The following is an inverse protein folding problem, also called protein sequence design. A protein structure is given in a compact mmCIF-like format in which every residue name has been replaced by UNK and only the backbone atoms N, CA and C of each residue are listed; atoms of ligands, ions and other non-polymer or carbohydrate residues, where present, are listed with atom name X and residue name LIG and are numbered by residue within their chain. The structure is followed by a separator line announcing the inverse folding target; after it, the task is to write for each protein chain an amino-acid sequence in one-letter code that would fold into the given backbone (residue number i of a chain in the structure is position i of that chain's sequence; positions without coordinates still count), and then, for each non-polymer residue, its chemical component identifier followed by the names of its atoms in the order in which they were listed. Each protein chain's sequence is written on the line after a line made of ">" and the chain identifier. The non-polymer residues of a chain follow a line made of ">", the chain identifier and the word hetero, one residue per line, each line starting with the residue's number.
data_IF_731416310584
#
_entry.id   IF_731416310584
#
_cell.length_a   1.000
_cell.length_b   1.000
_cell.length_c   1.000
_cell.angle_alpha   90.00
_cell.angle_beta   90.00
_cell.angle_gamma   90.00
#
_symmetry.space_group_name_H-M   'P 1'
#
loop_
_entity.id
_entity.type
_entity.pdbx_description
1 polymer ?
#
# COMPACT_ATOMS: atom_id res chain seq x y z
N UNK A 1 40.25 47.63 -4.50
CA UNK A 1 40.40 46.97 -3.15
C UNK A 1 39.23 47.00 -2.48
N UNK A 2 38.23 46.42 -2.84
CA UNK A 2 37.34 45.91 -2.22
C UNK A 2 36.68 45.09 -1.91
N UNK A 3 36.90 43.75 -2.43
CA UNK A 3 36.37 42.58 -2.35
C UNK A 3 37.11 41.64 -1.25
N UNK A 4 38.03 41.95 -0.92
CA UNK A 4 38.67 41.46 0.04
C UNK A 4 38.52 41.87 1.64
N UNK A 5 37.73 42.83 1.99
CA UNK A 5 37.08 43.22 3.39
C UNK A 5 36.04 42.62 3.72
N UNK A 6 34.80 42.21 2.29
CA UNK A 6 33.45 41.63 2.79
C UNK A 6 33.62 40.11 3.17
N UNK A 7 34.45 39.67 2.76
CA UNK A 7 34.66 38.34 3.30
C UNK A 7 35.26 38.04 4.82
N UNK A 8 35.89 39.14 5.11
CA UNK A 8 36.65 38.56 6.89
C UNK A 8 35.20 39.73 7.48
N UNK A 9 34.25 40.09 7.15
CA UNK A 9 33.29 40.63 8.14
C UNK A 9 31.75 39.10 8.11
N UNK A 10 32.18 38.33 7.35
CA UNK A 10 31.31 37.33 7.61
C UNK A 10 31.21 36.26 8.47
N UNK A 11 32.70 36.12 8.98
CA UNK A 11 33.12 35.01 9.95
C UNK A 11 32.59 35.10 11.18
N UNK A 12 31.41 35.58 11.64
CA UNK A 12 30.73 35.86 12.99
C UNK A 12 29.53 36.17 13.26
N UNK A 13 28.94 34.56 13.06
CA UNK A 13 27.56 34.95 13.15
C UNK A 13 27.27 33.23 12.46
N UNK A 14 27.91 32.13 12.45
CA UNK A 14 27.31 30.80 12.40
C UNK A 14 27.21 30.33 13.72
N UNK A 15 26.01 30.77 13.83
CA UNK A 15 25.09 30.12 15.21
C UNK A 15 25.38 28.67 14.41
N UNK A 16 25.88 27.70 15.31
CA UNK A 16 26.24 25.90 15.25
C UNK A 16 24.59 25.87 15.48
N UNK A 17 24.05 25.80 14.39
CA UNK A 17 23.13 24.80 14.42
C UNK A 17 24.14 23.33 14.31
N UNK A 18 24.24 22.99 15.73
CA UNK A 18 24.13 21.45 15.59
C UNK A 18 23.46 20.43 15.18
N UNK A 19 23.61 20.07 13.73
CA UNK A 19 23.65 19.16 13.09
C UNK A 19 24.08 18.12 14.17
N UNK A 20 23.64 16.98 15.16
CA UNK A 20 23.73 16.69 15.80
C UNK A 20 24.09 15.06 14.81
N UNK A 21 25.25 14.54 15.08
CA UNK A 21 25.35 13.33 14.26
C UNK A 21 24.73 12.41 13.97
N UNK A 22 23.70 12.16 12.82
CA UNK A 22 22.87 11.12 12.52
C UNK A 22 23.38 9.97 12.95
N UNK A 23 22.94 9.37 14.09
CA UNK A 23 23.76 8.45 14.70
C UNK A 23 23.49 7.22 13.67
N UNK A 24 24.32 7.00 12.87
CA UNK A 24 24.50 5.46 11.37
C UNK A 24 23.59 4.22 12.86
N UNK A 25 23.94 4.09 14.20
CA UNK A 25 23.67 3.57 14.68
C UNK A 25 21.83 3.26 15.13
N UNK A 26 20.83 4.27 14.69
CA UNK A 26 19.68 3.83 14.95
C UNK A 26 18.89 2.93 14.08
N UNK A 27 19.16 2.33 13.25
CA UNK A 27 18.63 1.54 12.01
C UNK A 27 19.45 0.54 12.33
N UNK A 28 20.05 -0.04 12.97
CA UNK A 28 20.69 -1.28 13.35
C UNK A 28 20.35 -1.77 14.78
N UNK A 29 20.06 -0.79 15.47
CA UNK A 29 19.38 -0.47 17.00
C UNK A 29 18.42 -1.73 17.01
N UNK A 30 17.06 -1.26 16.27
CA UNK A 30 16.06 -1.58 16.40
C UNK A 30 15.29 -3.25 15.96
N UNK A 31 16.12 -2.76 14.75
CA UNK A 31 16.59 -4.46 14.05
C UNK A 31 17.29 -5.10 14.69
N UNK A 32 18.17 -5.15 14.99
CA UNK A 32 19.20 -6.06 16.01
C UNK A 32 18.35 -6.56 17.18
N UNK A 33 18.03 -5.26 17.73
CA UNK A 33 17.28 -5.60 19.00
C UNK A 33 16.06 -6.45 18.60
N UNK A 34 15.31 -6.61 17.93
CA UNK A 34 14.44 -7.31 17.73
C UNK A 34 14.74 -8.37 16.86
N UNK A 35 15.86 -9.35 15.97
CA UNK A 35 16.01 -10.35 15.84
C UNK A 35 17.00 -10.68 17.31
N UNK A 36 17.94 -10.12 18.25
CA UNK A 36 18.32 -10.54 19.52
C UNK A 36 17.02 -11.13 20.03
N UNK A 37 15.77 -10.35 20.49
CA UNK A 37 14.72 -10.80 21.33
C UNK A 37 14.14 -11.76 20.70
N UNK A 38 14.15 -12.28 19.39
CA UNK A 38 13.25 -13.33 18.79
C UNK A 38 14.06 -14.53 19.10
N UNK A 39 16.01 -14.41 19.31
CA UNK A 39 16.69 -15.54 18.78
C UNK A 39 16.94 -16.17 20.61
N UNK A 40 16.61 -15.10 21.60
CA UNK A 40 16.52 -15.10 22.83
C UNK A 40 15.89 -15.89 23.66
N UNK A 41 14.09 -16.10 22.71
CA UNK A 41 12.83 -16.65 22.84
C UNK A 41 12.06 -17.36 22.08
N UNK A 42 12.68 -18.32 21.49
CA UNK A 42 12.61 -19.38 20.26
C UNK A 42 11.15 -19.97 20.83
N UNK A 43 10.09 -20.40 19.83
CA UNK A 43 8.86 -21.03 19.80
C UNK A 43 7.95 -20.22 20.59
N UNK A 44 8.27 -18.66 21.57
CA UNK A 44 6.74 -18.40 22.24
C UNK A 44 6.14 -17.63 21.33
N UNK A 45 4.71 -17.50 21.37
CA UNK A 45 3.42 -16.82 21.16
C UNK A 45 4.08 -15.07 20.69
N UNK A 46 4.46 -14.66 20.30
CA UNK A 46 4.68 -13.35 20.05
C UNK A 46 3.36 -12.20 19.78
N UNK A 47 2.28 -12.79 19.42
CA UNK A 47 1.29 -12.18 19.14
C UNK A 47 0.45 -11.26 20.31
N UNK A 48 0.64 -11.86 21.37
CA UNK A 48 0.63 -10.94 22.74
C UNK A 48 1.66 -10.77 23.60
N UNK A 49 2.86 -10.88 22.77
CA UNK A 49 3.83 -10.03 23.85
C UNK A 49 4.62 -8.99 23.70
N UNK A 50 3.80 -8.07 24.71
CA UNK A 50 4.15 -6.38 25.05
C UNK A 50 5.31 -6.23 24.83
N UNK A 51 6.09 -7.16 25.26
CA UNK A 51 7.83 -6.54 25.49
C UNK A 51 8.53 -6.14 24.00
N UNK A 52 7.60 -7.35 23.07
CA UNK A 52 8.50 -6.96 21.90
C UNK A 52 8.00 -6.68 21.09
N UNK A 53 6.15 -6.15 21.17
CA UNK A 53 5.69 -5.20 20.88
C UNK A 53 6.21 -3.45 21.36
N UNK A 54 6.63 -3.69 22.41
CA UNK A 54 7.25 -2.50 22.88
C UNK A 54 8.26 -2.05 22.14
N UNK A 55 9.34 -2.84 21.67
CA UNK A 55 10.61 -2.81 20.68
C UNK A 55 9.49 -2.06 19.41
N UNK A 56 9.06 -2.73 18.89
CA UNK A 56 8.41 -2.30 17.61
C UNK A 56 7.98 -0.87 17.47
N UNK A 57 7.38 -0.30 18.87
CA UNK A 57 6.55 0.81 18.88
C UNK A 57 7.44 1.95 19.39
N UNK A 58 8.84 1.89 19.51
CA UNK A 58 9.74 3.01 19.84
C UNK A 58 10.02 3.00 18.53
N UNK A 59 10.07 2.46 17.28
CA UNK A 59 10.40 2.96 16.02
C UNK A 59 9.73 3.96 15.62
N UNK A 60 8.58 4.25 16.15
CA UNK A 60 8.03 5.35 15.27
C UNK A 60 7.60 6.84 16.56
N UNK A 61 7.99 7.61 15.94
CA UNK A 61 7.32 9.05 16.57
C UNK A 61 6.37 8.36 16.82
N UNK A 62 5.53 9.72 17.75
CA UNK A 62 4.21 10.35 18.03
C UNK A 62 4.32 11.57 18.21
N UNK A 63 3.52 12.45 18.11
CA UNK A 63 3.20 13.87 17.92
C UNK A 63 2.23 13.72 18.45
N UNK A 64 1.57 14.66 19.57
CA UNK A 64 -0.18 15.10 19.83
C UNK A 64 -0.67 14.07 20.99
N UNK A 65 -1.40 14.82 21.72
CA UNK A 65 -1.82 14.45 22.85
C UNK A 65 -3.30 13.40 21.89
N UNK A 66 -3.14 12.45 21.32
CA UNK A 66 -4.66 11.41 20.50
C UNK A 66 -3.93 10.44 20.47
N UNK A 67 -4.85 9.26 19.89
CA UNK A 67 -4.25 8.15 19.90
C UNK A 67 -4.97 8.13 18.34
N UNK A 68 -4.00 7.99 17.38
CA UNK A 68 -4.23 7.74 16.18
C UNK A 68 -4.73 6.53 15.42
N UNK A 69 -5.97 6.39 15.30
CA UNK A 69 -5.95 4.65 14.82
C UNK A 69 -6.41 4.83 13.24
N UNK A 70 -6.08 6.00 12.47
CA UNK A 70 -5.97 6.69 10.73
C UNK A 70 -4.61 5.97 10.58
N UNK A 71 -4.52 5.07 10.55
CA UNK A 71 -3.09 4.68 9.70
C UNK A 71 -2.83 4.03 8.62
N UNK A 72 -3.56 3.55 8.20
CA UNK A 72 -3.87 2.66 6.91
C UNK A 72 -3.95 3.58 5.94
N UNK A 73 -4.35 4.56 5.96
CA UNK A 73 -3.98 5.36 4.48
C UNK A 73 -3.02 5.78 4.52
N UNK A 74 -2.08 6.45 5.69
CA UNK A 74 -1.03 7.06 5.64
C UNK A 74 -0.44 6.29 7.19
N UNK A 75 0.79 5.96 6.64
CA UNK A 75 1.53 4.84 7.92
C UNK A 75 2.74 6.17 8.14
N UNK A 76 2.84 6.52 9.53
CA UNK A 76 4.04 7.08 9.79
C UNK A 76 5.37 5.86 8.99
N UNK A 77 6.42 6.32 9.43
CA UNK A 77 7.69 5.78 8.75
C UNK A 77 7.83 5.11 10.15
N UNK A 78 8.65 4.07 10.12
CA UNK A 78 9.37 3.67 11.44
C UNK A 78 11.32 4.18 11.03
N UNK A 79 11.50 4.67 12.36
CA UNK A 79 12.40 5.53 12.57
C UNK A 79 14.07 5.30 11.47
N UNK A 80 13.93 3.64 11.52
CA UNK A 80 15.24 3.17 10.29
C UNK A 80 14.76 3.79 9.05
N UNK A 81 13.60 3.82 8.63
CA UNK A 81 13.12 4.01 7.08
C UNK A 81 13.20 5.84 7.24
N UNK A 82 12.52 6.47 7.92
CA UNK A 82 12.90 7.81 7.86
C UNK A 82 14.48 8.32 8.02
N UNK A 83 15.17 7.93 8.47
CA UNK A 83 16.72 8.32 8.76
C UNK A 83 17.01 7.73 7.45
N UNK A 84 16.82 6.79 6.92
CA UNK A 84 17.32 6.39 5.30
C UNK A 84 16.59 7.17 3.99
N UNK A 85 15.76 7.58 4.52
CA UNK A 85 14.81 8.93 3.33
C UNK A 85 15.81 10.05 3.71
N UNK A 86 16.45 10.30 5.02
CA UNK A 86 16.66 11.54 4.97
C UNK A 86 18.23 11.39 4.52
N UNK A 87 18.47 10.70 4.82
CA UNK A 87 20.09 10.23 4.15
C UNK A 87 20.44 10.00 2.69
N UNK A 88 19.32 9.48 2.17
CA UNK A 88 19.31 9.37 0.56
C UNK A 88 18.80 11.20 0.18
N UNK A 89 18.14 11.85 0.69
CA UNK A 89 17.86 13.28 0.17
C UNK A 89 18.85 14.12 0.27
N UNK A 90 19.81 14.26 1.49
CA UNK A 90 20.69 14.44 1.57
C UNK A 90 21.97 14.02 0.88
N UNK A 91 22.17 12.91 0.42
CA UNK A 91 23.21 13.03 -1.00
C UNK A 91 22.57 13.27 -1.88
N UNK A 92 21.32 12.89 -2.78
CA UNK A 92 20.93 13.62 -4.05
C UNK A 92 21.42 15.13 -3.83
N UNK A 93 20.77 15.79 -2.74
CA UNK A 93 20.93 17.03 -2.49
C UNK A 93 22.24 17.57 -3.12
N UNK A 94 23.33 16.90 -2.22
CA UNK A 94 24.99 17.02 -2.34
C UNK A 94 25.64 16.62 -3.90
N UNK A 95 25.16 15.78 -4.29
CA UNK A 95 25.79 15.47 -5.87
C UNK A 95 24.89 15.82 -6.72
N UNK A 96 23.34 16.16 -6.68
CA UNK A 96 22.38 16.24 -7.82
C UNK A 96 22.75 16.17 -8.72
N UNK A 97 22.85 16.94 -9.72
CA UNK A 97 22.64 16.29 -11.50
C UNK A 97 23.95 15.25 -11.52
N UNK A 98 24.99 15.09 -10.69
CA UNK A 98 26.14 13.53 -10.86
C UNK A 98 25.09 12.78 -10.49
N UNK A 99 24.28 12.06 -9.50
CA UNK A 99 23.44 11.11 -8.92
C UNK A 99 22.35 11.31 -10.29
N UNK A 100 21.66 12.26 -10.69
CA UNK A 100 20.39 12.13 -11.29
C UNK A 100 21.24 11.23 -12.94
N UNK A 101 22.79 11.73 -12.92
CA UNK A 101 22.98 11.19 -14.42
C UNK A 101 23.62 9.81 -14.91
N UNK A 102 24.06 9.62 -13.48
CA UNK A 102 25.01 8.33 -12.65
C UNK A 102 25.07 7.33 -12.30
N UNK A 103 23.60 7.83 -11.36
CA UNK A 103 23.23 6.96 -9.93
C UNK A 103 21.86 6.18 -10.08
N UNK A 104 21.21 7.25 -10.73
CA UNK A 104 19.59 7.00 -10.27
C UNK A 104 19.56 5.84 -10.74
N UNK A 105 19.56 5.60 -11.69
CA UNK A 105 18.74 3.73 -12.65
C UNK A 105 19.74 2.60 -11.82
N UNK A 106 20.60 3.12 -11.39
CA UNK A 106 21.16 1.54 -10.11
C UNK A 106 20.36 1.86 -8.88
N UNK A 107 20.14 2.72 -8.68
CA UNK A 107 19.55 2.50 -6.77
C UNK A 107 17.83 2.66 -7.20
N UNK A 108 17.53 2.25 -8.35
CA UNK A 108 15.77 2.51 -8.76
C UNK A 108 16.08 0.89 -9.16
N UNK A 109 17.16 0.36 -10.24
CA UNK A 109 17.00 -1.25 -9.83
C UNK A 109 17.11 -1.68 -8.73
N UNK A 110 17.92 -1.49 -7.65
CA UNK A 110 18.64 -1.91 -6.01
C UNK A 110 16.76 -2.10 -5.40
N UNK A 111 16.19 -0.79 -5.76
CA UNK A 111 14.79 -0.74 -4.91
C UNK A 111 13.66 -2.13 -5.52
N UNK A 112 13.96 -1.76 -6.91
CA UNK A 112 13.03 -3.15 -7.85
C UNK A 112 13.66 -4.57 -7.49
N UNK A 113 14.52 -4.91 -7.83
CA UNK A 113 15.01 -6.03 -6.80
C UNK A 113 14.60 -6.42 -5.31
N UNK A 114 14.96 -5.76 -4.38
CA UNK A 114 14.13 -5.54 -3.37
C UNK A 114 13.14 -6.01 -3.32
N UNK A 115 12.09 -4.65 -4.02
CA UNK A 115 10.40 -5.43 -4.16
C UNK A 115 9.88 -6.54 -4.66
N UNK A 116 10.54 -6.57 -5.48
CA UNK A 116 10.14 -8.15 -6.09
C UNK A 116 10.35 -9.01 -6.04
N UNK A 117 12.51 -9.52 -5.39
CA UNK A 117 12.28 -10.38 -4.20
C UNK A 117 11.02 -10.76 -3.17
N UNK A 118 10.50 -9.06 -2.30
CA UNK A 118 9.86 -9.27 -1.42
C UNK A 118 8.59 -9.90 -1.54
N UNK A 119 7.76 -9.53 -3.25
CA UNK A 119 6.67 -9.85 -3.81
C UNK A 119 6.86 -11.18 -3.91
N UNK A 120 7.91 -12.17 -4.44
CA UNK A 120 7.69 -13.32 -5.34
C UNK A 120 7.77 -13.35 -6.40
N UNK A 121 8.27 -12.34 -7.06
CA UNK A 121 8.12 -11.95 -8.41
C UNK A 121 9.56 -11.72 -9.24
N UNK A 122 9.67 -11.97 -10.73
CA UNK A 122 10.62 -11.37 -11.04
C UNK A 122 10.70 -9.61 -11.19
N UNK A 123 11.93 -8.81 -11.77
CA UNK A 123 11.60 -7.73 -11.39
C UNK A 123 11.57 -7.25 -12.80
N UNK A 124 11.46 -7.63 -13.93
CA UNK A 124 11.42 -7.24 -15.19
C UNK A 124 9.45 -7.14 -15.26
N UNK A 125 9.19 -7.75 -14.36
CA UNK A 125 7.43 -7.47 -14.07
C UNK A 125 6.81 -6.56 -13.05
N UNK A 126 7.71 -5.69 -12.28
CA UNK A 126 7.67 -4.84 -11.69
C UNK A 126 8.54 -3.04 -12.01
N UNK A 127 6.93 -2.52 -11.85
CA UNK A 127 7.39 -1.32 -12.21
C UNK A 127 6.84 -0.61 -10.79
N UNK A 128 7.99 0.59 -10.82
CA UNK A 128 8.22 1.51 -9.19
C UNK A 128 7.42 2.48 -9.47
N UNK A 129 6.14 3.12 -9.05
CA UNK A 129 5.15 3.77 -9.05
C UNK A 129 5.29 5.13 -7.79
N UNK A 130 4.33 6.13 -7.93
CA UNK A 130 4.00 6.66 -6.87
C UNK A 130 2.84 6.17 -6.16
N UNK A 131 2.20 5.15 -6.64
CA UNK A 131 0.84 4.99 -5.29
C UNK A 131 -0.30 3.94 -6.07
N UNK A 132 -0.98 3.43 -5.70
CA UNK A 132 -2.08 2.28 -6.41
C UNK A 132 -2.83 3.30 -7.68
N UNK A 133 -3.12 4.61 -7.20
CA UNK A 133 -3.98 5.48 -8.05
C UNK A 133 -3.39 5.77 -9.27
N UNK A 134 -2.36 6.21 -9.34
CA UNK A 134 -1.13 6.18 -10.41
C UNK A 134 -0.95 4.47 -11.53
N UNK A 135 -0.77 3.41 -10.30
CA UNK A 135 -0.60 1.94 -11.13
C UNK A 135 -1.78 1.73 -11.75
N UNK A 136 -3.33 2.11 -10.95
CA UNK A 136 -4.36 1.17 -11.61
C UNK A 136 -4.64 2.17 -12.90
N UNK A 137 -4.53 4.08 -12.79
CA UNK A 137 -5.00 4.68 -13.79
C UNK A 137 -4.41 4.55 -15.01
N UNK A 138 -3.03 4.09 -14.97
CA UNK A 138 -2.19 3.54 -15.76
C UNK A 138 -2.50 2.55 -16.68
N UNK A 139 -3.34 1.43 -15.82
CA UNK A 139 -3.56 0.27 -16.41
C UNK A 139 -4.94 0.43 -17.22
N UNK A 140 -5.95 1.29 -16.40
CA UNK A 140 -7.35 1.28 -17.07
C UNK A 140 -7.51 2.13 -18.08
N UNK A 141 -6.81 3.29 -18.31
CA UNK A 141 -6.33 4.58 -18.86
C UNK A 141 -5.77 3.33 -20.67
N UNK A 142 -5.17 2.70 -20.06
CA UNK A 142 -3.91 2.61 -21.03
C UNK A 142 -4.18 0.64 -21.87
N UNK A 143 -5.25 -0.30 -20.89
CA UNK A 143 -6.22 -0.76 -21.71
C UNK A 143 -6.46 -0.50 -23.10
N UNK A 144 -6.58 -1.51 -23.93
CA UNK A 144 -6.50 -1.83 -25.62
C UNK A 144 -8.39 -2.41 -25.44
N UNK A 145 -8.80 -1.05 -24.67
CA UNK A 145 -10.58 -0.89 -25.10
C UNK A 145 -11.26 -0.93 -26.47
N UNK A 146 -12.08 -1.30 -26.78
CA UNK A 146 -13.07 -1.13 -27.88
C UNK A 146 -14.65 -0.91 -27.12
N UNK A 147 -15.39 -0.52 -28.00
CA UNK A 147 -16.48 0.17 -28.14
C UNK A 147 -17.64 -1.14 -27.63
N UNK A 148 -17.79 -1.03 -26.40
CA UNK A 148 -19.26 -2.37 -26.24
C UNK A 148 -18.38 -3.28 -25.24
N UNK A 149 -17.13 -3.36 -25.23
CA UNK A 149 -16.34 -4.21 -24.01
C UNK A 149 -17.22 -3.96 -22.60
N UNK A 150 -16.31 -4.74 -21.61
CA UNK A 150 -17.08 -4.54 -20.28
C UNK A 150 -16.05 -5.00 -19.28
N UNK A 151 -16.10 -3.62 -18.48
CA UNK A 151 -15.34 -4.17 -17.08
C UNK A 151 -16.14 -4.53 -16.02
N UNK A 152 -16.00 -5.34 -14.97
CA UNK A 152 -16.66 -5.89 -13.35
C UNK A 152 -15.88 -5.20 -12.42
N UNK A 153 -16.45 -4.40 -11.70
CA UNK A 153 -15.47 -3.70 -10.51
C UNK A 153 -16.48 -3.77 -9.49
N UNK A 154 -16.28 -3.97 -8.05
CA UNK A 154 -17.02 -4.13 -6.71
C UNK A 154 -17.59 -2.65 -6.28
N UNK A 155 -18.69 -3.17 -5.84
CA UNK A 155 -19.53 -1.80 -5.05
C UNK A 155 -18.72 -1.03 -4.15
N UNK A 156 -17.71 -1.57 -3.33
CA UNK A 156 -17.14 -1.27 -2.52
C UNK A 156 -15.56 -1.28 -2.40
N UNK A 157 -15.42 -1.29 -4.08
CA UNK A 157 -13.73 -1.22 -4.40
C UNK A 157 -13.43 0.43 -4.29
N UNK A 158 -12.39 0.81 -3.90
CA UNK A 158 -11.86 2.32 -3.77
C UNK A 158 -12.28 3.77 -4.76
N UNK A 159 -13.39 4.08 -4.50
CA UNK A 159 -14.14 5.17 -5.21
C UNK A 159 -13.87 6.25 -6.48
N UNK A 160 -12.29 6.53 -5.91
CA UNK A 160 -11.41 6.79 -6.71
C UNK A 160 -10.81 6.02 -8.37
N UNK A 161 -10.91 4.76 -8.13
CA UNK A 161 -10.72 3.75 -9.12
C UNK A 161 -12.32 3.76 -9.63
N UNK A 162 -13.05 3.56 -9.09
CA UNK A 162 -14.56 3.40 -9.77
C UNK A 162 -14.51 4.72 -10.55
N UNK A 163 -14.32 5.88 -9.88
CA UNK A 163 -14.69 6.83 -10.68
C UNK A 163 -13.76 7.02 -12.46
N UNK A 164 -12.36 6.00 -11.72
CA UNK A 164 -11.58 6.38 -12.88
C UNK A 164 -12.00 4.85 -14.34
N UNK A 165 -12.82 4.28 -14.08
CA UNK A 165 -13.12 3.47 -14.66
C UNK A 165 -14.49 4.34 -15.32
N UNK A 166 -15.23 4.72 -14.63
CA UNK A 166 -16.89 5.72 -15.39
C UNK A 166 -16.37 6.42 -16.12
N UNK A 167 -14.62 7.34 -16.20
CA UNK A 167 -14.41 8.30 -16.93
C UNK A 167 -14.03 7.59 -18.04
N UNK A 168 -13.59 7.08 -18.18
CA UNK A 168 -12.81 6.04 -19.32
C UNK A 168 -13.50 5.42 -20.17
N UNK A 169 -14.91 4.82 -19.24
CA UNK A 169 -15.96 4.42 -19.99
C UNK A 169 -16.53 5.37 -20.93
N UNK A 170 -16.54 6.57 -20.57
CA UNK A 170 -16.88 8.12 -21.37
C UNK A 170 -16.12 7.99 -22.19
N UNK A 171 -14.77 7.76 -22.56
CA UNK A 171 -13.55 7.98 -23.08
C UNK A 171 -13.86 7.14 -24.71
N UNK A 172 -13.75 5.57 -24.02
CA UNK A 172 -13.25 4.78 -25.21
C UNK A 172 -14.59 3.97 -25.54
N UNK A 173 -15.81 4.38 -24.69
CA UNK A 173 -17.37 3.55 -25.43
C UNK A 173 -17.33 2.02 -24.76
N UNK A 174 -16.67 1.92 -23.75
CA UNK A 174 -16.78 0.04 -22.69
C UNK A 174 -18.19 0.50 -21.67
N UNK A 175 -18.53 -0.24 -21.28
CA UNK A 175 -19.48 -0.43 -20.22
C UNK A 175 -18.75 -1.14 -18.39
N UNK A 176 -19.14 0.11 -17.88
CA UNK A 176 -19.07 -0.85 -16.41
C UNK A 176 -20.14 -1.62 -15.87
N UNK A 177 -19.64 -2.68 -15.29
CA UNK A 177 -20.94 -3.63 -14.73
C UNK A 177 -20.56 -3.29 -13.20
N UNK A 178 -21.28 -3.51 -12.13
CA UNK A 178 -21.41 -3.32 -10.64
C UNK A 178 -21.74 -4.71 -9.97
N UNK A 179 -20.63 -5.58 -9.34
CA UNK A 179 -20.54 -6.16 -8.20
C UNK A 179 -21.38 -5.78 -7.29
N UNK A 180 -22.22 -6.31 -6.43
CA UNK A 180 -22.80 -6.70 -5.65
C UNK A 180 -22.07 -7.37 -4.55
N UNK A 181 -21.33 -6.89 -3.49
CA UNK A 181 -20.14 -7.41 -2.87
C UNK A 181 -21.11 -7.35 -1.49
N UNK A 182 -21.04 -8.72 -1.20
CA UNK A 182 -21.89 -9.31 0.30
C UNK A 182 -20.83 -8.08 1.59
N UNK A 183 -21.27 -7.50 1.85
CA UNK A 183 -20.89 -6.79 3.33
C UNK A 183 -20.36 -7.67 3.82
N UNK A 184 -20.78 -8.77 4.84
CA UNK A 184 -21.15 -9.74 5.79
C UNK A 184 -21.07 -11.26 5.45
N UNK A 185 -20.42 -11.60 4.04
CA UNK A 185 -20.65 -13.24 3.60
C UNK A 185 -20.51 -14.24 4.67
N UNK A 186 -21.26 -15.12 4.78
CA UNK A 186 -21.43 -16.71 5.10
C UNK A 186 -20.18 -17.36 4.52
N UNK A 187 -19.78 -17.45 3.16
CA UNK A 187 -18.80 -18.33 2.46
C UNK A 187 -18.35 -17.54 1.35
N UNK A 188 -17.04 -17.82 0.99
CA UNK A 188 -16.02 -17.52 -0.33
C UNK A 188 -17.35 -17.35 -1.39
N UNK A 189 -18.24 -18.78 -1.53
CA UNK A 189 -18.52 -18.74 -2.64
C UNK A 189 -19.47 -17.61 -3.12
N UNK A 190 -20.66 -16.85 -1.77
CA UNK A 190 -20.98 -15.89 -2.09
C UNK A 190 -20.53 -14.72 -2.68
N UNK A 191 -19.14 -13.88 -2.23
CA UNK A 191 -17.66 -13.88 -3.26
C UNK A 191 -17.76 -13.90 -4.37
N UNK A 192 -17.41 -14.86 -4.86
CA UNK A 192 -16.92 -15.42 -5.74
C UNK A 192 -18.46 -15.30 -6.80
N UNK A 193 -19.57 -15.97 -6.33
CA UNK A 193 -20.86 -15.75 -7.29
C UNK A 193 -21.51 -14.25 -7.62
N UNK A 194 -20.72 -13.30 -6.66
CA UNK A 194 -21.09 -11.59 -6.88
C UNK A 194 -19.84 -11.46 -8.15
N UNK A 195 -19.20 -11.24 -8.27
CA UNK A 195 -18.29 -11.53 -9.96
C UNK A 195 -18.84 -12.07 -10.66
N UNK A 196 -18.73 -13.21 -10.45
CA UNK A 196 -18.70 -14.50 -11.56
C UNK A 196 -19.99 -14.35 -12.70
N UNK A 197 -21.21 -14.48 -11.70
CA UNK A 197 -22.59 -14.16 -12.12
C UNK A 197 -22.71 -13.35 -13.50
N UNK A 198 -21.83 -11.90 -13.04
CA UNK A 198 -21.65 -10.81 -13.88
C UNK A 198 -20.98 -10.90 -15.59
N UNK A 199 -19.98 -12.25 -15.45
CA UNK A 199 -18.90 -12.34 -16.58
C UNK A 199 -19.80 -12.77 -17.57
N UNK A 200 -19.45 -11.74 -18.74
CA UNK A 200 -20.20 -12.57 -20.16
C UNK A 200 -19.05 -12.85 -21.57
N UNK A 201 -19.38 -12.76 -22.51
CA UNK A 201 -18.43 -12.47 -23.83
C UNK A 201 -17.51 -11.37 -24.23
N UNK A 202 -18.18 -10.30 -23.88
CA UNK A 202 -17.74 -8.85 -23.69
C UNK A 202 -16.86 -8.35 -22.66
N UNK A 203 -16.41 -9.12 -21.53
CA UNK A 203 -15.70 -9.16 -20.27
C UNK A 203 -14.50 -8.98 -20.53
N UNK A 204 -13.86 -7.92 -20.63
CA UNK A 204 -12.56 -7.64 -20.32
C UNK A 204 -11.73 -8.08 -19.46
N UNK A 205 -11.84 -7.39 -18.51
CA UNK A 205 -11.40 -6.77 -17.22
C UNK A 205 -12.29 -7.10 -15.63
N UNK A 206 -11.62 -7.93 -15.25
CA UNK A 206 -12.14 -7.92 -13.77
C UNK A 206 -11.25 -7.33 -12.83
N UNK A 207 -11.90 -5.90 -12.15
CA UNK A 207 -11.33 -5.86 -11.28
C UNK A 207 -11.75 -5.86 -9.52
N UNK A 208 -10.47 -6.12 -8.71
CA UNK A 208 -10.80 -6.98 -7.51
C UNK A 208 -10.04 -6.10 -6.57
N UNK A 209 -10.40 -5.85 -5.40
CA UNK A 209 -10.05 -5.22 -4.40
C UNK A 209 -9.14 -6.15 -3.50
N UNK A 210 -8.27 -6.77 -3.53
CA UNK A 210 -8.10 -8.01 -2.51
C UNK A 210 -8.52 -7.67 -0.61
N UNK A 211 -8.28 -6.13 -0.46
CA UNK A 211 -8.28 -5.85 0.95
C UNK A 211 -9.32 -4.18 0.74
N UNK A 212 -10.73 -4.46 1.55
CA UNK A 212 -11.78 -3.44 0.87
C UNK A 212 -11.66 -2.64 1.94
N UNK A 213 -11.07 -1.02 1.53
CA UNK A 213 -10.51 -0.37 3.33
C UNK A 213 -11.94 0.30 3.66
N UNK A 214 -13.26 -0.25 3.41
CA UNK A 214 -14.30 0.59 3.70
C UNK A 214 -14.88 -0.60 4.94
N UNK A 215 -14.53 -1.68 4.82
CA UNK A 215 -14.91 -2.58 5.67
C UNK A 215 -14.14 -3.93 6.47
N UNK A 216 -12.38 -3.71 5.90
CA UNK A 216 -11.53 -4.45 6.26
C UNK A 216 -11.35 -5.91 6.08
N UNK A 217 -12.82 -5.97 4.76
CA UNK A 217 -13.39 -7.43 4.39
C UNK A 217 -12.04 -7.93 3.28
N UNK A 218 -11.07 -9.24 3.77
CA UNK A 218 -10.52 -9.86 2.66
C UNK A 218 -11.10 -10.34 2.08
N UNK A 219 -10.98 -10.02 0.65
CA UNK A 219 -11.93 -10.93 -0.71
C UNK A 219 -10.81 -11.77 -1.23
N UNK A 220 -11.40 -12.88 -1.79
CA UNK A 220 -10.80 -14.65 -1.96
C UNK A 220 -10.23 -14.17 -3.52
N UNK A 221 -9.34 -13.52 -3.49
CA UNK A 221 -9.13 -12.57 -5.15
C UNK A 221 -8.70 -14.24 -5.64
N UNK A 222 -7.68 -15.24 -5.32
CA UNK A 222 -7.42 -16.28 -6.32
C UNK A 222 -8.71 -17.13 -6.55
N UNK A 223 -9.80 -17.55 -5.96
CA UNK A 223 -10.66 -17.97 -5.88
C UNK A 223 -11.52 -17.31 -7.08
N UNK A 224 -12.19 -16.42 -7.04
CA UNK A 224 -12.39 -15.12 -7.98
C UNK A 224 -12.19 -15.20 -9.55
N UNK A 225 -10.59 -15.16 -9.48
CA UNK A 225 -9.63 -15.27 -10.80
C UNK A 225 -9.67 -16.44 -11.05
N UNK A 226 -9.28 -17.16 -10.60
CA UNK A 226 -9.73 -19.15 -11.19
C UNK A 226 -10.71 -19.04 -11.92
N UNK A 227 -11.78 -19.42 -11.11
CA UNK A 227 -13.30 -19.01 -11.70
C UNK A 227 -13.71 -18.10 -12.82
N UNK A 228 -13.53 -16.94 -12.13
CA UNK A 228 -13.33 -16.11 -13.69
C UNK A 228 -12.39 -16.54 -14.82
N UNK A 229 -11.42 -17.02 -15.07
CA UNK A 229 -10.57 -17.77 -15.74
C UNK A 229 -11.55 -18.87 -16.56
N UNK A 230 -12.16 -19.42 -16.01
CA UNK A 230 -13.03 -20.50 -16.08
C UNK A 230 -13.85 -20.24 -17.51
N UNK A 231 -14.88 -19.58 -16.79
CA UNK A 231 -15.72 -18.82 -17.76
C UNK A 231 -15.55 -18.26 -18.73
N UNK A 232 -14.41 -17.31 -18.71
CA UNK A 232 -14.00 -16.55 -19.52
C UNK A 232 -11.69 -16.59 -19.73
N UNK A 233 -11.91 -17.23 -20.48
CA UNK A 233 -9.83 -17.36 -20.38
C UNK A 233 -9.14 -16.07 -20.72
N UNK A 234 -9.85 -15.29 -21.12
CA UNK A 234 -9.45 -13.97 -22.16
C UNK A 234 -9.87 -12.83 -21.03
N UNK A 235 -10.21 -12.91 -20.02
CA UNK A 235 -10.52 -11.64 -18.97
C UNK A 235 -9.28 -11.76 -18.14
N UNK A 236 -8.70 -10.20 -18.40
CA UNK A 236 -7.71 -9.72 -17.45
C UNK A 236 -8.22 -9.56 -16.05
N UNK A 237 -7.62 -10.37 -15.01
CA UNK A 237 -7.54 -9.36 -13.61
C UNK A 237 -6.80 -8.79 -13.23
N UNK A 238 -7.28 -8.14 -12.67
CA UNK A 238 -6.42 -6.71 -12.39
C UNK A 238 -7.14 -6.68 -10.67
N UNK A 239 -5.81 -6.38 -9.44
CA UNK A 239 -6.23 -6.15 -8.01
C UNK A 239 -5.27 -5.09 -7.75
N UNK A 240 -6.29 -4.61 -7.46
CA UNK A 240 -5.56 -3.29 -5.85
C UNK A 240 -5.61 -3.96 -4.69
N UNK A 241 -4.26 -3.94 -4.52
CA UNK A 241 -3.89 -4.48 -3.39
C UNK A 241 -3.06 -3.25 -2.24
N UNK A 242 -3.89 -2.13 -2.69
CA UNK A 242 -3.28 -0.90 -1.45
C UNK A 242 -2.94 -1.28 -0.16
N UNK A 243 -4.21 -2.25 0.35
CA UNK A 243 -4.40 -2.24 2.07
C UNK A 243 -3.97 -3.42 2.21
N UNK A 244 -3.67 -4.36 1.19
CA UNK A 244 -3.00 -5.85 1.54
C UNK A 244 -1.41 -6.05 1.72
N UNK A 245 -0.78 -5.54 0.57
CA UNK A 245 0.72 -5.68 0.81
C UNK A 245 0.89 -4.95 2.05
N UNK A 246 2.15 -6.39 2.71
CA UNK A 246 2.46 -6.16 4.37
C UNK A 246 1.69 -6.02 5.41
N UNK A 247 -0.01 -6.00 4.88
CA UNK A 247 -1.03 -6.10 6.03
C UNK A 247 -0.98 -7.25 6.11
N UNK A 248 -1.05 -8.29 5.27
CA UNK A 248 -1.72 -9.57 4.92
C UNK A 248 0.02 -10.12 4.18
N UNK A 249 0.17 -11.62 4.66
CA UNK A 249 1.01 -12.88 4.62
C UNK A 249 0.90 -13.73 3.42
N UNK A 250 1.17 -12.93 2.02
CA UNK A 250 1.10 -13.47 0.57
C UNK A 250 2.33 -13.56 -0.58
N UNK A 251 2.22 -13.82 -1.19
CA UNK A 251 2.59 -13.78 -2.51
C UNK A 251 2.47 -12.78 -3.75
N UNK A 252 2.65 -12.21 -4.31
CA UNK A 252 1.70 -11.96 -5.85
C UNK A 252 1.20 -13.11 -6.38
N UNK A 253 2.19 -14.03 -6.96
CA UNK A 253 1.60 -15.33 -7.49
C UNK A 253 -0.04 -16.32 -6.99
N UNK A 254 0.22 -15.85 -5.64
CA UNK A 254 -0.78 -16.64 -4.69
C UNK A 254 -2.72 -15.91 -5.16
N UNK A 255 -2.09 -14.37 -5.52
CA UNK A 255 -3.50 -14.20 -5.95
C UNK A 255 -3.79 -14.68 -7.64
N UNK A 256 -3.79 -15.74 -8.47
CA UNK A 256 -3.74 -15.74 -9.43
C UNK A 256 -4.21 -14.78 -10.54
N UNK A 257 -3.86 -13.15 -10.25
CA UNK A 257 -3.94 -12.21 -10.96
C UNK A 257 -3.37 -12.05 -12.28
N UNK A 258 -3.74 -11.07 -12.78
CA UNK A 258 -2.48 -11.04 -13.96
C UNK A 258 -2.19 -9.39 -14.28
N UNK A 259 -2.56 -8.31 -13.16
CA UNK A 259 -1.85 -7.26 -12.92
C UNK A 259 -2.37 -6.83 -11.50
N UNK A 260 -1.36 -6.14 -10.79
CA UNK A 260 -1.57 -5.71 -9.49
C UNK A 260 -0.99 -4.35 -9.10
N UNK A 261 -1.66 -3.75 -9.01
CA UNK A 261 -1.01 -1.95 -7.91
C UNK A 261 -1.42 -1.91 -6.52
N UNK A 262 -0.36 -1.65 -6.24
CA UNK A 262 -0.45 -1.02 -4.42
C UNK A 262 0.86 0.20 -4.37
N UNK A 263 0.18 0.61 -3.13
CA UNK A 263 0.49 1.65 -2.45
C UNK A 263 1.62 1.39 -1.23
N UNK A 264 3.05 1.78 -1.35
CA UNK A 264 3.90 1.14 -0.08
C UNK A 264 4.40 1.82 0.62
N UNK A 265 3.42 3.06 0.78
CA UNK A 265 3.44 3.87 1.79
C UNK A 265 2.40 3.72 3.17
N UNK A 266 1.62 2.65 2.62
CA UNK A 266 0.44 2.06 3.65
C UNK A 266 0.58 1.27 4.88
N UNK A 267 0.99 -0.24 4.38
CA UNK A 267 1.45 -1.30 5.56
C UNK A 267 2.76 -1.49 5.31
N UNK A 268 3.40 -1.19 4.46
CA UNK A 268 4.91 -1.44 4.25
C UNK A 268 5.56 -0.09 4.84
N UNK A 269 5.13 1.17 5.24
CA UNK A 269 5.25 1.81 6.16
C UNK A 269 6.94 2.82 5.41
N UNK A 270 6.41 2.53 3.67
CA UNK A 270 7.89 3.64 3.53
C UNK A 270 6.95 5.32 3.05
N UNK A 271 7.95 5.59 2.55
CA UNK A 271 7.76 7.33 2.91
C UNK A 271 6.39 7.19 1.53
N UNK A 272 5.46 8.60 1.74
CA UNK A 272 4.35 8.96 0.69
C UNK A 272 5.27 9.06 -0.64
N UNK A 273 4.49 8.70 -1.57
CA UNK A 273 5.05 8.96 -3.06
C UNK A 273 5.85 7.54 -3.24
N UNK A 274 5.65 6.45 -2.68
CA UNK A 274 5.98 5.02 -3.39
C UNK A 274 5.24 4.03 -3.77
N UNK A 275 5.20 3.45 -4.74
CA UNK A 275 4.09 2.50 -5.00
C UNK A 275 4.73 1.53 -5.95
N UNK A 276 4.11 0.25 -5.82
CA UNK A 276 4.16 -0.38 -7.36
C UNK A 276 3.26 -1.23 -8.56
N UNK A 277 3.41 -1.20 -9.93
CA UNK A 277 2.69 -1.99 -10.92
C UNK A 277 3.29 -3.21 -11.34
N UNK A 278 2.72 -4.46 -10.59
CA UNK A 278 3.17 -5.40 -11.48
C UNK A 278 2.48 -6.49 -12.14
N UNK A 279 2.83 -6.65 -13.49
CA UNK A 279 2.00 -7.26 -14.63
C UNK A 279 2.46 -8.21 -15.18
N UNK A 280 1.92 -9.31 -15.57
CA UNK A 280 2.60 -10.77 -16.26
C UNK A 280 2.86 -9.72 -17.53
N UNK A 281 3.72 -11.34 -17.92
CA UNK A 281 4.82 -10.36 -19.35
C UNK A 281 4.10 -10.20 -20.45
N UNK A 282 2.65 -11.22 -20.69
CA UNK A 282 2.14 -11.15 -21.80
C UNK A 282 1.14 -9.50 -21.67
N UNK A 283 1.04 -8.85 -20.62
CA UNK A 283 0.29 -8.11 -20.61
C UNK A 283 0.90 -6.46 -20.49
N UNK A 284 2.37 -6.70 -20.40
CA UNK A 284 3.05 -5.38 -20.59
C UNK A 284 2.91 -5.04 -21.90
N UNK A 285 3.37 -5.33 -22.90
CA UNK A 285 3.08 -4.79 -24.41
C UNK A 285 1.88 -4.35 -24.48
N UNK A 286 0.64 -4.98 -23.97
CA UNK A 286 -1.06 -4.42 -24.45
C UNK A 286 -1.39 -3.60 -23.57
N UNK A 287 -0.89 -3.15 -22.79
CA UNK A 287 -1.20 -1.61 -21.90
C UNK A 287 -0.03 -0.67 -22.03
N UNK A 288 -1.00 0.85 -22.47
CA UNK A 288 -0.11 1.42 -23.24
C UNK A 288 -0.30 2.85 -21.64
N UNK A 289 1.52 2.98 -21.74
CA UNK A 289 1.97 3.78 -20.57
C UNK A 289 1.21 5.04 -20.58
N UNK A 290 0.79 5.22 -19.36
CA UNK A 290 0.10 7.08 -18.92
C UNK A 290 0.96 8.26 -19.80
N UNK A 291 2.10 8.23 -19.54
CA UNK A 291 2.79 9.13 -20.41
C UNK A 291 3.69 8.17 -20.96
N UNK A 292 4.04 9.39 -22.39
CA UNK A 292 4.67 8.79 -23.26
C UNK A 292 6.42 8.85 -23.15
N UNK A 293 7.19 7.14 -23.46
CA UNK A 293 8.40 6.41 -23.03
C UNK A 293 8.22 5.86 -24.28
N UNK A 294 9.44 6.63 -25.24
CA UNK A 294 9.78 5.36 -26.57
C UNK A 294 10.92 4.95 -26.23
N UNK A 295 12.05 5.25 -25.03
CA UNK A 295 13.06 4.90 -24.84
C UNK A 295 13.58 3.00 -24.33
N UNK A 296 12.41 2.67 -24.13
CA UNK A 296 11.76 1.39 -23.99
C UNK A 296 11.53 0.01 -24.94
N UNK A 297 11.30 -0.91 -24.96
CA UNK A 297 10.76 -1.71 -26.28
C UNK A 297 9.57 -1.95 -25.91
N UNK A 298 8.66 -2.40 -26.40
CA UNK A 298 6.87 -2.65 -25.62
C UNK A 298 7.05 -3.74 -24.67
N UNK A 299 7.64 -4.54 -24.60
CA UNK A 299 7.82 -5.55 -23.52
C UNK A 299 8.55 -5.46 -22.54
N UNK A 300 9.46 -4.28 -22.19
CA UNK A 300 10.07 -3.80 -21.45
C UNK A 300 9.03 -3.01 -19.97
N UNK A 301 9.07 -3.64 -18.48
CA UNK A 301 8.15 -2.80 -17.88
C UNK A 301 8.36 -1.36 -17.11
N UNK A 302 9.74 -0.81 -17.66
CA UNK A 302 10.14 0.05 -17.26
C UNK A 302 9.41 1.60 -17.82
N UNK A 303 8.98 1.25 -19.40
CA UNK A 303 7.55 2.02 -20.05
C UNK A 303 6.75 2.67 -19.04
N UNK A 304 6.17 2.11 -17.98
CA UNK A 304 5.48 2.42 -17.24
C UNK A 304 5.90 2.94 -15.51
N UNK A 305 7.49 4.04 -16.18
CA UNK A 305 8.13 4.63 -15.22
C UNK A 305 8.56 5.86 -15.62
N UNK A 306 8.20 6.22 -16.87
CA UNK A 306 8.07 7.90 -16.57
C UNK A 306 7.25 8.78 -16.39
N UNK A 307 7.76 9.43 -15.26
CA UNK A 307 7.01 10.27 -14.65
C UNK A 307 7.63 11.54 -14.59
N UNK A 308 8.88 11.97 -15.69
CA UNK A 308 9.71 12.95 -15.69
C UNK A 308 10.50 13.63 -14.20
N UNK A 309 11.42 14.02 -13.66
CA UNK A 309 11.93 14.91 -12.39
C UNK A 309 10.67 13.90 -11.30
N UNK A 310 11.25 13.06 -10.27
CA UNK A 310 10.78 12.84 -9.24
C UNK A 310 11.73 13.01 -8.14
N UNK A 311 11.12 12.90 -6.64
CA UNK A 311 11.39 12.36 -5.64
C UNK A 311 12.17 10.74 -5.46
N UNK A 312 13.03 10.58 -6.08
CA UNK A 312 13.93 9.38 -5.70
C UNK A 312 14.64 8.69 -4.53
N UNK A 313 14.66 9.58 -3.46
CA UNK A 313 14.87 8.74 -2.05
C UNK A 313 13.40 7.83 -0.92
N UNK A 314 12.27 8.47 -1.80
CA UNK A 314 11.22 7.89 -1.42
C UNK A 314 11.18 5.74 -1.86
N UNK A 315 11.75 5.57 -3.07
CA UNK A 315 12.05 4.60 -3.44
C UNK A 315 13.22 3.95 -3.40
N UNK A 316 14.31 5.06 -2.81
CA UNK A 316 15.60 4.18 -2.22
C UNK A 316 15.72 3.88 -0.74
N UNK A 317 14.47 3.94 -0.49
CA UNK A 317 13.91 3.99 1.45
C UNK A 317 12.93 2.29 1.33
N UNK A 318 12.86 1.79 0.24
CA UNK A 318 12.10 0.31 0.04
C UNK A 318 13.03 -0.72 0.47
N UNK A 319 14.07 -1.30 0.00
CA UNK A 319 14.58 -2.09 0.98
C UNK A 319 14.67 -1.82 2.63
N UNK A 320 14.82 -0.52 2.86
CA UNK A 320 14.57 -0.31 4.56
C UNK A 320 13.72 -0.80 5.00
N UNK A 321 12.37 -0.75 4.85
CA UNK A 321 10.90 -0.95 4.53
C UNK A 321 11.04 -2.36 4.88
N UNK A 322 10.88 -3.19 3.88
CA UNK A 322 10.68 -4.58 3.53
C UNK A 322 12.28 -5.14 4.93
N UNK A 323 13.27 -4.50 5.14
CA UNK A 323 14.26 -5.32 6.08
C UNK A 323 13.37 -5.19 7.27
N UNK A 324 12.72 -3.77 7.96
CA UNK A 324 11.77 -3.53 8.96
C UNK A 324 10.87 -4.57 8.81
N UNK A 325 9.83 -4.91 8.42
CA UNK A 325 8.62 -5.57 8.10
C UNK A 325 9.40 -6.78 8.61
N UNK A 326 10.59 -7.22 7.78
CA UNK A 326 11.23 -8.91 7.85
C UNK A 326 11.74 -9.02 9.22
N UNK A 327 12.10 -7.58 10.43
CA UNK A 327 12.64 -7.91 11.33
C UNK A 327 11.21 -8.42 12.43
N UNK A 328 10.21 -7.59 11.86
CA UNK A 328 9.06 -7.93 12.88
C UNK A 328 8.52 -9.24 12.49
N UNK A 329 8.21 -9.66 11.48
CA UNK A 329 7.89 -11.38 10.64
C UNK A 329 6.55 -10.66 10.27
N UNK A 330 6.05 -11.09 8.69
CA UNK A 330 5.13 -10.70 8.03
C UNK A 330 3.35 -11.29 8.80
N UNK A 331 3.90 -12.54 9.01
CA UNK A 331 2.72 -13.41 9.42
C UNK A 331 2.71 -12.86 11.25
N UNK A 332 3.74 -13.12 11.93
CA UNK A 332 3.27 -12.42 13.35
C UNK A 332 2.77 -10.65 13.00
N UNK A 333 3.32 -9.63 12.13
CA UNK A 333 2.31 -8.55 12.08
C UNK A 333 1.20 -8.74 11.77
N UNK A 334 0.52 -9.64 10.98
CA UNK A 334 -1.12 -9.99 10.42
C UNK A 334 -1.20 -10.57 11.38
N UNK A 335 -0.94 -11.37 12.49
CA UNK A 335 -1.63 -11.75 13.97
C UNK A 335 -1.91 -10.61 14.80
N UNK A 336 -0.76 -9.71 15.03
CA UNK A 336 -1.14 -9.12 15.93
C UNK A 336 -2.14 -7.95 15.50
N UNK A 337 -1.83 -7.43 14.34
CA UNK A 337 -3.40 -6.79 13.84
C UNK A 337 -4.80 -7.29 13.51
N UNK A 338 -4.68 -8.21 13.45
CA UNK A 338 -6.05 -8.75 13.46
C UNK A 338 -6.03 -9.24 15.22
N UNK A 339 -5.41 -9.31 16.06
CA UNK A 339 -5.77 -9.57 17.57
C UNK A 339 -6.11 -8.48 18.14
N UNK A 340 -5.42 -6.94 17.70
CA UNK A 340 -5.88 -5.98 18.02
C UNK A 340 -7.27 -5.17 17.59
N UNK A 341 -7.16 -5.61 16.08
CA UNK A 341 -8.68 -5.50 15.43
C UNK A 341 -10.09 -6.63 16.42
N UNK A 342 -9.78 -7.96 16.63
CA UNK A 342 -10.73 -8.30 17.35
C UNK A 342 -10.89 -7.88 18.90
N UNK A 343 -9.94 -7.54 19.53
CA UNK A 343 -9.68 -6.65 21.17
C UNK A 343 -11.42 -5.70 21.40
N UNK A 344 -11.20 -5.00 20.44
CA UNK A 344 -12.16 -3.69 20.05
C UNK A 344 -13.48 -4.21 19.37
N UNK A 345 -13.48 -4.99 18.47
CA UNK A 345 -14.53 -5.43 17.46
C UNK A 345 -15.61 -6.47 18.47
N UNK A 346 -14.77 -7.03 19.06
CA UNK A 346 -15.67 -8.01 20.43
C UNK A 346 -16.39 -7.15 21.37
N UNK A 347 -15.78 -6.19 21.37
CA UNK A 347 -16.68 -5.11 23.06
C UNK A 347 -17.34 -4.35 22.43
N UNK A 348 -17.50 -3.79 20.66
CA UNK A 348 -18.08 -3.11 20.16
C UNK A 348 -19.86 -3.98 19.87
N UNK A 349 -18.92 -5.36 19.09
CA UNK A 349 -20.23 -6.49 19.03
C UNK A 349 -21.24 -6.66 20.30
N UNK A 350 -20.83 -6.60 21.50
CA UNK A 350 -21.74 -6.67 22.72
C UNK A 350 -22.93 -5.43 23.21
N UNK A 351 -22.36 -4.08 22.45
CA UNK A 351 -22.77 -3.23 22.73
C UNK A 351 -24.73 -2.76 22.10
N UNK A 352 -25.24 -2.52 22.86
CA UNK A 352 -26.46 -2.27 22.21
C UNK A 352 -27.02 -1.27 21.33
N UNK A 353 -25.79 -0.10 21.05
CA UNK A 353 -25.61 1.29 20.28
C UNK A 353 -24.99 1.12 19.12
N UNK A 354 -23.97 0.34 18.88
CA UNK A 354 -22.96 -0.14 18.30
C UNK A 354 -23.61 -1.16 17.12
N UNK A 355 -22.60 -1.27 15.88
CA UNK A 355 -22.84 -1.93 14.85
C UNK A 355 -21.82 -2.14 14.18
N UNK A 356 -21.10 -3.45 13.71
CA UNK A 356 -20.37 -3.57 13.02
C UNK A 356 -20.02 -4.05 11.69
N UNK A 357 -19.63 -3.16 10.43
CA UNK A 357 -19.78 -3.38 8.98
C UNK A 357 -18.58 -4.51 8.64
N UNK A 358 -17.91 -5.28 9.31
CA UNK A 358 -16.71 -6.16 9.11
C UNK A 358 -16.94 -7.45 9.53
N UNK A 359 -16.55 -8.48 8.83
CA UNK A 359 -16.45 -9.89 9.35
C UNK A 359 -15.24 -10.09 10.15
N UNK A 360 -15.86 -9.55 11.40
CA UNK A 360 -14.61 -9.34 12.29
C UNK A 360 -14.13 -10.60 13.22
N UNK A 361 -14.98 -11.57 13.00
CA UNK A 361 -15.36 -12.71 13.82
C UNK A 361 -14.82 -14.36 12.56
N UNK A 362 -14.62 -13.73 11.48
CA UNK A 362 -14.44 -14.44 10.46
C UNK A 362 -13.08 -14.86 10.01
N UNK A 363 -12.55 -16.07 10.17
CA UNK A 363 -11.15 -16.35 9.65
C UNK A 363 -10.95 -16.44 8.28
N UNK A 364 -9.40 -15.93 7.63
CA UNK A 364 -9.35 -15.33 6.61
C UNK A 364 -9.83 -14.52 5.98
N UNK A 365 -11.46 -13.73 6.79
CA UNK A 365 -12.13 -12.38 6.00
C UNK A 365 -11.76 -11.36 7.05
N UNK A 366 -10.84 -11.67 7.90
CA UNK A 366 -10.87 -10.08 8.43
C UNK A 366 -8.97 -9.59 8.61
N UNK A 367 -9.08 -8.15 8.99
CA UNK A 367 -7.58 -7.60 8.77
C UNK A 367 -7.33 -6.67 9.90
N UNK A 368 -6.51 -5.34 9.66
CA UNK A 368 -6.63 -4.54 10.95
C UNK A 368 -7.85 -3.98 10.83
N UNK A 369 -8.23 -3.58 9.70
CA UNK A 369 -9.03 -2.52 9.49
C UNK A 369 -10.87 -3.09 9.69
N UNK A 370 -11.50 -1.94 10.57
CA UNK A 370 -12.69 -2.38 10.49
C UNK A 370 -13.41 -1.59 11.07
N UNK A 371 -14.61 -1.66 10.28
CA UNK A 371 -15.95 -0.21 10.81
C UNK A 371 -16.92 -0.26 11.10
N UNK A 372 -17.12 0.66 12.30
CA UNK A 372 -18.45 0.38 13.09
C UNK A 372 -19.34 1.58 13.09
N UNK A 373 -20.45 1.49 13.00
CA UNK A 373 -21.66 2.46 13.35
C UNK A 373 -22.47 2.55 14.42
N UNK A 374 -22.84 4.05 14.65
CA UNK A 374 -23.10 4.08 16.10
C UNK A 374 -24.82 4.63 15.20
N UNK A 375 -25.75 3.65 16.13
CA UNK A 375 -27.36 3.36 15.57
C UNK A 375 -28.12 4.76 15.76
N UNK A 376 -27.20 5.96 16.29
CA UNK A 376 -28.19 7.19 16.18
C UNK A 376 -26.97 8.01 15.80
N UNK A 377 -25.89 8.41 15.80
CA UNK A 377 -25.04 9.19 15.24
C UNK A 377 -24.28 9.10 13.80
N UNK A 378 -24.73 10.08 13.17
CA UNK A 378 -23.81 10.08 12.05
C UNK A 378 -22.47 9.61 11.76
N UNK A 379 -21.88 8.87 11.32
CA UNK A 379 -20.26 8.73 10.67
C UNK A 379 -19.62 9.90 11.42
N UNK A 380 -20.07 11.62 11.04
CA UNK A 380 -19.10 12.54 11.40
C UNK A 380 -19.14 12.68 12.55
N UNK A 381 -20.30 12.72 13.19
CA UNK A 381 -21.21 12.94 14.84
C UNK A 381 -20.24 11.86 15.92
N UNK A 382 -19.78 10.85 15.12
CA UNK A 382 -19.41 9.62 16.10
C UNK A 382 -18.02 9.76 16.52
N UNK A 383 -17.32 10.13 14.94
CA UNK A 383 -15.96 10.46 14.96
C UNK A 383 -15.52 12.02 15.87
N UNK A 384 -16.09 12.85 15.66
CA UNK A 384 -16.38 14.15 16.57
C UNK A 384 -16.26 13.70 17.80
N UNK A 385 -17.01 12.95 18.11
CA UNK A 385 -17.29 12.53 19.88
C UNK A 385 -16.33 11.68 20.44
N UNK A 386 -15.90 10.67 19.44
CA UNK A 386 -14.67 10.15 19.90
C UNK A 386 -13.36 10.81 20.14
N UNK A 387 -13.28 12.01 19.20
CA UNK A 387 -11.87 13.21 19.22
C UNK A 387 -12.48 14.01 20.10
N UNK A 388 -13.27 14.59 20.75
CA UNK A 388 -13.73 15.64 21.55
C UNK A 388 -12.93 14.89 23.11
N UNK A 389 -14.15 13.89 23.28
CA UNK A 389 -14.13 13.53 24.63
C UNK A 389 -12.79 12.11 24.98
N UNK A 390 -12.66 11.86 24.05
CA UNK A 390 -11.61 10.64 24.12
C UNK A 390 -10.24 10.57 23.17
N UNK A 391 -10.23 11.59 22.63
CA UNK A 391 -8.72 12.38 22.05
C UNK A 391 -8.26 10.72 20.93
N UNK A 392 -9.46 10.43 20.25
CA UNK A 392 -9.55 9.00 19.30
C UNK A 392 -9.43 9.45 17.98
N UNK A 393 -8.25 9.95 17.24
CA UNK A 393 -8.97 9.66 15.66
C UNK A 393 -9.01 8.93 15.19
N UNK A 394 -9.89 8.91 14.15
CA UNK A 394 -11.02 8.06 13.34
C UNK A 394 -10.99 8.49 11.86
N UNK A 395 -11.50 8.15 11.19
CA UNK A 395 -11.86 8.71 9.72
C UNK A 395 -13.28 8.15 9.60
N UNK A 396 -14.59 9.21 9.30
CA UNK A 396 -15.67 8.79 9.09
C UNK A 396 -16.00 8.61 7.67
N UNK A 397 -16.51 8.04 7.57
CA UNK A 397 -16.83 7.13 6.50
C UNK A 397 -18.37 7.28 5.87
N UNK A 398 -18.99 8.48 4.78
CA UNK A 398 -19.93 8.98 4.38
C UNK A 398 -20.78 7.55 3.41
#
# INVERSE_FOLDING_TARGET
>A
MQRRNFLRQSGMGLAACSLMPLSLNAFDHVVAELNTYRAAKPGLSRVEDEAFWNIVRTAFRREGDFINLENGYFSPQPEPVFQSTWKQAGHINATSSFFMRREQEQAIETARAALAEFLGVPAEELALTRNTTESLNTVIAGFPWKTGDEVIIGDQDYGSMNEAFRQNARRYGFQVRTANVPLLPKTDEELVRAYTMLIGPKTRMLHLTHLINLSGQVIPVAAISRAAKSINPNICVVVDAAHSIAQLEFQLPDLASDIVGASLHKWLCNPLGAGMLWMKPEWIPQIWPLMGDTGYAADNIRRFEHQGTRPLQHLMSIPHAIQFHRAIGGSLKEARLKFLMKRWASAAAESSVLSLQTPWNQEGRNSAIATVNHNSLSPGQFAALLFDQHKIFTVAIE
#
